data_IF_038968012382
#
_entry.id   IF_038968012382
#
_cell.length_a   1.000
_cell.length_b   1.000
_cell.length_c   1.000
_cell.angle_alpha   90.00
_cell.angle_beta   90.00
_cell.angle_gamma   90.00
#
_symmetry.space_group_name_H-M   'P 1'
#
loop_
_entity.id
_entity.type
_entity.pdbx_description
1 polymer ?
#
# COMPACT_ATOMS: atom_id res chain seq x y z
N UNK A 1 20.20 7.40 -9.45
CA UNK A 1 20.20 5.79 -9.23
C UNK A 1 21.13 4.56 -10.64
N UNK A 2 21.06 5.12 -11.68
CA UNK A 2 22.03 4.85 -12.71
C UNK A 2 23.25 5.24 -12.79
N UNK A 3 24.04 6.39 -11.78
CA UNK A 3 25.22 6.73 -11.51
C UNK A 3 25.71 5.59 -10.55
N UNK A 4 25.20 5.30 -9.72
CA UNK A 4 25.32 4.59 -8.17
C UNK A 4 25.92 3.09 -8.99
N UNK A 5 25.46 2.32 -9.74
CA UNK A 5 25.32 1.09 -10.41
C UNK A 5 27.21 1.68 -11.57
N UNK A 6 27.21 2.33 -12.08
CA UNK A 6 27.55 2.34 -12.60
C UNK A 6 29.58 3.12 -12.30
N UNK A 7 29.45 3.88 -10.96
CA UNK A 7 30.42 3.93 -9.91
C UNK A 7 30.88 2.13 -9.80
N UNK A 8 29.89 1.27 -9.18
CA UNK A 8 30.40 0.33 -8.60
C UNK A 8 31.04 -1.17 -9.39
N UNK A 9 30.34 -0.41 -11.09
CA UNK A 9 30.80 -1.76 -12.05
C UNK A 9 32.11 -0.88 -12.34
N UNK A 10 32.73 0.28 -12.01
CA UNK A 10 33.81 0.62 -12.69
C UNK A 10 34.88 0.45 -11.77
N UNK A 11 34.65 0.25 -10.37
CA UNK A 11 35.50 0.00 -9.33
C UNK A 11 35.31 -1.46 -8.85
N UNK A 12 34.66 -2.01 -9.69
CA UNK A 12 34.78 -3.95 -9.74
C UNK A 12 35.78 -3.98 -10.82
N UNK A 13 35.48 -3.30 -11.80
CA UNK A 13 36.69 -3.88 -12.90
C UNK A 13 38.44 -2.88 -12.61
N UNK A 14 38.67 -2.26 -11.64
CA UNK A 14 39.68 -1.95 -11.57
C UNK A 14 40.52 -2.78 -10.40
N UNK A 15 39.51 -3.33 -9.58
CA UNK A 15 40.19 -4.34 -8.47
C UNK A 15 41.50 -4.84 -8.96
N UNK A 16 40.85 -5.92 -10.02
CA UNK A 16 42.28 -6.77 -10.71
C UNK A 16 43.27 -6.13 -10.69
N UNK A 17 43.25 -4.95 -11.57
CA UNK A 17 44.66 -4.23 -12.23
C UNK A 17 45.37 -3.68 -11.12
N UNK A 18 44.36 -3.51 -9.60
CA UNK A 18 45.05 -2.69 -8.41
C UNK A 18 45.51 -3.97 -7.56
N UNK A 19 45.51 -5.45 -7.84
CA UNK A 19 45.70 -6.24 -7.56
C UNK A 19 47.14 -7.01 -8.46
N UNK A 20 47.06 -6.93 -9.88
CA UNK A 20 48.28 -7.03 -10.50
C UNK A 20 48.96 -6.33 -10.27
N UNK A 21 49.03 -4.68 -9.95
CA UNK A 21 50.30 -4.24 -9.79
C UNK A 21 50.66 -4.27 -8.33
N UNK A 22 50.26 -5.07 -7.35
CA UNK A 22 50.59 -5.27 -6.06
C UNK A 22 50.21 -3.87 -5.32
N UNK A 23 49.43 -3.43 -5.40
CA UNK A 23 48.86 -2.33 -4.15
C UNK A 23 47.74 -2.64 -3.39
N UNK A 24 47.28 -4.05 -3.93
CA UNK A 24 46.18 -4.33 -2.49
C UNK A 24 46.21 -6.26 -2.99
N UNK A 25 46.47 -6.23 -1.72
CA UNK A 25 46.56 -7.99 -1.02
C UNK A 25 45.72 -8.85 -2.07
N UNK A 26 45.81 -9.79 -2.63
CA UNK A 26 44.24 -10.79 -2.89
C UNK A 26 43.60 -11.18 -2.33
N UNK A 27 43.47 -11.29 -0.78
CA UNK A 27 42.71 -11.79 0.20
C UNK A 27 41.64 -9.94 0.34
N UNK A 28 42.56 -9.22 0.50
CA UNK A 28 41.36 -7.95 0.64
C UNK A 28 40.71 -8.00 -1.30
N UNK A 29 41.04 -7.88 -1.93
CA UNK A 29 40.91 -7.81 -3.19
C UNK A 29 39.60 -8.96 -3.52
N UNK A 30 39.20 -10.02 -3.02
CA UNK A 30 38.86 -10.90 -3.07
C UNK A 30 37.23 -10.91 -1.91
N UNK A 31 37.85 -10.18 -0.93
CA UNK A 31 36.84 -9.09 0.31
C UNK A 31 35.78 -8.42 -0.46
N UNK A 32 36.82 -7.33 -1.09
CA UNK A 32 36.27 -6.02 -1.57
C UNK A 32 35.00 -6.82 -3.09
N UNK A 33 35.68 -7.47 -3.77
CA UNK A 33 34.62 -8.14 -4.76
C UNK A 33 33.52 -8.55 -4.30
N UNK A 34 33.57 -9.66 -3.33
CA UNK A 34 31.89 -10.10 -2.75
C UNK A 34 31.41 -8.92 -1.85
N UNK A 35 32.37 -7.79 -1.11
CA UNK A 35 30.80 -6.75 -0.83
C UNK A 35 30.45 -6.01 -1.97
N UNK A 36 31.01 -6.03 -2.95
CA UNK A 36 30.44 -4.73 -3.72
C UNK A 36 29.65 -5.99 -4.58
N UNK A 37 29.30 -6.90 -4.79
CA UNK A 37 28.93 -7.59 -5.78
C UNK A 37 27.82 -7.90 -4.93
N UNK A 38 27.59 -8.31 -3.46
CA UNK A 38 26.35 -8.46 -3.32
C UNK A 38 25.30 -6.88 -2.94
N UNK A 39 26.55 -5.70 -2.52
CA UNK A 39 26.06 -4.79 -2.51
C UNK A 39 25.06 -4.53 -4.32
N UNK A 40 25.73 -4.71 -5.04
CA UNK A 40 25.21 -4.79 -6.70
C UNK A 40 24.12 -5.28 -7.04
N UNK A 41 23.86 -6.91 -6.13
CA UNK A 41 22.45 -7.46 -6.15
C UNK A 41 21.17 -7.19 -4.77
N UNK A 42 21.67 -6.29 -4.36
CA UNK A 42 21.03 -5.58 -3.50
C UNK A 42 20.35 -4.83 -4.30
N UNK A 43 20.90 -3.37 -5.26
CA UNK A 43 20.71 -2.71 -5.79
C UNK A 43 19.17 -2.96 -6.83
N UNK A 44 18.22 -2.15 -6.48
CA UNK A 44 16.89 -2.11 -7.95
C UNK A 44 17.41 -2.27 -8.57
N UNK A 45 16.80 -3.43 -10.04
CA UNK A 45 17.27 -3.86 -11.29
C UNK A 45 16.08 -3.01 -11.71
N UNK A 46 16.17 -1.86 -13.25
CA UNK A 46 15.51 -1.55 -13.57
C UNK A 46 14.32 -2.36 -14.47
N UNK A 47 14.13 -3.94 -14.45
CA UNK A 47 13.56 -5.08 -15.24
C UNK A 47 12.37 -4.93 -13.39
N UNK A 48 12.69 -5.22 -12.77
CA UNK A 48 12.28 -5.05 -11.19
C UNK A 48 11.21 -3.99 -11.00
N UNK A 49 12.26 -2.95 -10.85
CA UNK A 49 11.09 -1.39 -11.06
C UNK A 49 9.73 -1.46 -12.05
N UNK A 50 10.53 -1.85 -13.46
CA UNK A 50 9.37 -2.05 -14.57
C UNK A 50 8.21 -3.11 -14.02
N UNK A 51 8.70 -3.86 -14.17
CA UNK A 51 7.91 -5.23 -13.50
C UNK A 51 6.84 -4.55 -12.23
N UNK A 52 7.24 -3.97 -11.24
CA UNK A 52 6.49 -3.97 -10.09
C UNK A 52 5.77 -2.28 -10.72
N UNK A 53 6.10 -1.38 -11.75
CA UNK A 53 5.23 -0.63 -12.29
C UNK A 53 4.06 -1.19 -13.08
N UNK A 54 4.54 -1.77 -14.28
CA UNK A 54 3.34 -2.70 -15.00
C UNK A 54 2.56 -3.63 -14.63
N UNK A 55 2.70 -4.33 -13.11
CA UNK A 55 2.31 -5.13 -12.06
C UNK A 55 1.18 -3.91 -11.81
N UNK A 56 1.60 -2.79 -11.26
CA UNK A 56 0.90 -1.94 -10.71
C UNK A 56 -0.29 -1.27 -11.79
N UNK A 57 -0.15 -1.39 -13.25
CA UNK A 57 -0.55 -0.83 -14.21
C UNK A 57 -1.92 -1.92 -14.18
N UNK A 58 -1.61 -2.90 -14.52
CA UNK A 58 -2.17 -4.50 -14.40
C UNK A 58 -3.62 -4.12 -13.80
N UNK A 59 -3.47 -4.40 -12.02
CA UNK A 59 -3.99 -4.12 -11.45
C UNK A 59 -4.51 -3.20 -11.09
N UNK A 60 -4.44 -2.25 -11.30
CA UNK A 60 -5.65 -1.11 -11.64
C UNK A 60 -6.43 -0.88 -12.44
N UNK A 61 -5.95 -1.17 -13.62
CA UNK A 61 -6.66 -1.71 -14.94
C UNK A 61 -7.91 -2.74 -14.63
N UNK A 62 -7.18 -3.79 -13.51
CA UNK A 62 -8.36 -4.90 -13.52
C UNK A 62 -9.36 -4.38 -12.27
N UNK A 63 -9.13 -3.57 -11.69
CA UNK A 63 -10.13 -2.81 -10.87
C UNK A 63 -10.77 -2.24 -11.35
N UNK A 64 -9.78 -0.95 -12.21
CA UNK A 64 -11.19 -0.11 -12.52
C UNK A 64 -12.71 -1.33 -13.85
N UNK A 65 -12.20 -2.13 -14.00
CA UNK A 65 -12.86 -3.07 -15.12
C UNK A 65 -13.77 -3.68 -13.89
N UNK A 66 -13.67 -4.41 -13.23
CA UNK A 66 -14.91 -4.88 -11.92
C UNK A 66 -15.44 -3.73 -11.46
N UNK A 67 -14.82 -2.20 -11.19
CA UNK A 67 -15.81 -1.22 -11.01
C UNK A 67 -16.78 -1.18 -12.23
N UNK A 68 -16.36 -1.00 -13.07
CA UNK A 68 -17.24 -0.63 -14.16
C UNK A 68 -18.33 -1.48 -14.58
N UNK A 69 -18.22 -2.75 -13.90
CA UNK A 69 -18.86 -3.90 -14.32
C UNK A 69 -19.75 -3.97 -13.18
N UNK A 70 -19.57 -3.81 -11.93
CA UNK A 70 -20.79 -3.82 -10.70
C UNK A 70 -21.22 -2.50 -11.24
N UNK A 71 -20.94 -1.72 -11.50
CA UNK A 71 -21.75 -0.18 -11.85
C UNK A 71 -22.53 -0.28 -13.53
N UNK A 72 -22.29 -0.78 -14.02
CA UNK A 72 -23.04 -1.51 -15.22
C UNK A 72 -24.51 -1.97 -15.12
N UNK A 73 -24.15 -3.37 -14.08
CA UNK A 73 -24.80 -4.13 -13.69
C UNK A 73 -25.70 -3.84 -12.36
N UNK A 74 -25.44 -2.27 -12.14
CA UNK A 74 -25.94 -2.04 -9.78
C UNK A 74 -27.11 -2.43 -9.61
N UNK A 75 -28.00 -2.13 -10.89
CA UNK A 75 -29.43 -1.76 -10.66
C UNK A 75 -30.16 -3.41 -10.92
N UNK A 76 -29.76 -4.23 -11.53
CA UNK A 76 -29.70 -5.53 -12.35
C UNK A 76 -29.72 -6.12 -10.41
N UNK A 77 -29.10 -6.38 -9.86
CA UNK A 77 -28.74 -6.83 -8.19
C UNK A 77 -30.01 -6.14 -7.31
N UNK A 78 -29.97 -7.43 -6.44
CA UNK A 78 -31.59 -7.47 -5.12
C UNK A 78 -30.66 -6.82 -4.10
N UNK A 79 -31.42 -6.23 -3.61
CA UNK A 79 -30.93 -5.52 -2.08
C UNK A 79 -29.59 -6.19 -0.96
N UNK A 80 -29.83 -7.46 -1.17
CA UNK A 80 -28.87 -8.14 -0.38
C UNK A 80 -27.54 -8.67 -1.17
N UNK A 81 -27.58 -8.50 -2.40
CA UNK A 81 -26.49 -8.99 -3.23
C UNK A 81 -25.67 -7.48 -3.53
N UNK A 82 -26.17 -6.70 -3.38
CA UNK A 82 -25.57 -5.10 -3.28
C UNK A 82 -24.76 -5.07 -2.01
N UNK A 83 -25.48 -5.43 -0.97
CA UNK A 83 -24.99 -5.49 0.69
C UNK A 83 -23.69 -6.14 0.85
N UNK A 84 -24.24 -7.45 0.08
CA UNK A 84 -23.24 -7.96 0.52
C UNK A 84 -21.95 -7.80 -0.26
N UNK A 85 -21.54 -7.22 -1.40
CA UNK A 85 -20.70 -6.56 -2.32
C UNK A 85 -20.33 -5.62 -1.77
N UNK A 86 -21.10 -4.96 -0.62
CA UNK A 86 -20.16 -3.81 -0.48
C UNK A 86 -19.78 -3.82 0.93
N UNK A 87 -20.15 -5.43 1.61
CA UNK A 87 -19.31 -5.46 2.86
C UNK A 87 -18.02 -6.58 2.47
N UNK A 88 -17.90 -6.99 1.29
CA UNK A 88 -16.98 -7.75 1.11
C UNK A 88 -15.32 -7.20 1.47
N UNK A 89 -15.11 -5.83 0.68
CA UNK A 89 -13.96 -5.79 1.02
C UNK A 89 -13.62 -4.92 2.47
N UNK A 90 -14.78 -4.70 3.16
CA UNK A 90 -14.16 -4.69 5.34
C UNK A 90 -14.08 -6.29 5.47
N UNK A 91 -14.76 -7.70 5.16
CA UNK A 91 -14.47 -8.97 5.70
C UNK A 91 -13.25 -9.17 5.48
N UNK A 92 -13.18 -8.72 3.73
CA UNK A 92 -11.61 -9.58 3.65
C UNK A 92 -10.54 -9.08 4.46
N UNK A 93 -10.66 -7.12 4.37
CA UNK A 93 -9.69 -6.44 5.30
C UNK A 93 -9.57 -6.92 6.90
N UNK A 94 -10.45 -7.29 7.56
CA UNK A 94 -10.58 -7.69 8.80
C UNK A 94 -10.12 -8.97 8.77
N UNK A 95 -10.73 -9.70 7.80
CA UNK A 95 -10.34 -11.37 8.27
C UNK A 95 -8.62 -11.23 8.20
N UNK A 96 -8.29 -10.72 6.78
CA UNK A 96 -6.37 -10.56 6.88
C UNK A 96 -5.84 -9.76 8.32
N UNK A 97 -6.46 -8.96 8.45
CA UNK A 97 -6.08 -8.31 9.54
C UNK A 97 -6.12 -9.46 11.38
N UNK A 98 -7.03 -10.23 11.65
CA UNK A 98 -7.17 -10.83 12.44
C UNK A 98 -5.90 -11.58 12.01
N UNK A 99 -5.84 -12.60 10.66
CA UNK A 99 -4.79 -13.02 10.76
C UNK A 99 -3.44 -13.22 10.81
N UNK A 100 -3.26 -11.58 10.56
CA UNK A 100 -1.90 -11.12 10.92
C UNK A 100 -1.96 -10.65 12.09
N UNK A 101 -2.33 -10.22 12.88
CA UNK A 101 -2.02 -9.94 14.16
C UNK A 101 -2.01 -11.60 15.24
N UNK A 102 -2.67 -12.70 14.75
CA UNK A 102 -2.58 -14.10 15.43
C UNK A 102 -1.40 -14.77 14.89
N UNK A 103 -0.95 -13.95 13.69
CA UNK A 103 0.40 -14.69 13.75
C UNK A 103 1.41 -13.69 13.74
N UNK A 104 1.59 -12.44 13.89
CA UNK A 104 2.87 -11.69 14.48
C UNK A 104 3.24 -11.40 12.97
N UNK A 105 2.86 -11.20 12.46
CA UNK A 105 3.24 -10.78 10.83
C UNK A 105 4.13 -9.80 10.74
N UNK A 106 4.84 -9.29 10.02
CA UNK A 106 5.85 -7.98 10.03
C UNK A 106 4.58 -6.52 9.95
N UNK A 107 5.08 -5.46 10.10
CA UNK A 107 4.79 -3.90 10.86
C UNK A 107 4.21 -3.79 8.79
N UNK A 108 4.41 -4.59 7.70
CA UNK A 108 4.25 -4.02 6.52
C UNK A 108 2.41 -5.19 5.97
N UNK A 109 2.51 -5.97 6.72
CA UNK A 109 1.48 -6.55 6.50
C UNK A 109 0.37 -6.00 7.41
N UNK A 110 0.52 -5.78 8.85
CA UNK A 110 -0.43 -5.08 9.97
C UNK A 110 -0.71 -3.65 9.01
N UNK A 111 -0.45 -2.91 9.26
CA UNK A 111 -0.26 -1.67 7.85
C UNK A 111 -1.62 -1.87 6.48
N UNK A 112 -1.26 -2.55 5.53
CA UNK A 112 -1.79 -3.48 4.75
C UNK A 112 -3.41 -3.68 4.88
N UNK A 113 -3.42 -4.29 5.88
CA UNK A 113 -4.66 -5.13 6.25
C UNK A 113 -5.57 -3.58 6.91
N UNK A 114 -4.89 -3.16 7.61
CA UNK A 114 -5.29 -1.59 8.28
C UNK A 114 -6.14 -0.56 7.20
N UNK A 115 -4.71 -0.40 6.38
CA UNK A 115 -5.28 0.04 5.03
C UNK A 115 -6.39 -0.34 4.48
N UNK A 116 -6.49 -1.43 3.96
CA UNK A 116 -8.00 -2.29 3.40
C UNK A 116 -9.08 -2.69 3.92
N UNK A 117 -9.15 -2.60 5.61
CA UNK A 117 -10.10 -2.21 6.44
C UNK A 117 -10.91 -1.27 6.29
N UNK A 118 -10.19 -0.30 6.67
CA UNK A 118 -10.56 1.21 6.51
C UNK A 118 -11.43 1.60 5.68
N UNK A 119 -10.67 1.50 4.41
CA UNK A 119 -11.15 1.25 2.93
C UNK A 119 -12.40 0.58 2.60
N UNK A 120 -12.53 -0.11 3.12
CA UNK A 120 -13.39 -1.36 3.27
C UNK A 120 -14.87 -0.47 4.36
N UNK A 121 -14.37 -0.20 5.23
CA UNK A 121 -15.40 1.01 6.12
C UNK A 121 -15.99 1.65 5.45
N UNK A 122 -15.23 2.86 4.43
CA UNK A 122 -15.23 3.94 4.11
C UNK A 122 -16.46 3.58 2.45
N UNK A 123 -16.08 2.28 2.02
CA UNK A 123 -16.76 1.81 1.04
C UNK A 123 -18.29 1.03 1.30
N UNK A 124 -17.90 0.70 2.31
CA UNK A 124 -19.47 -0.07 2.98
C UNK A 124 -20.48 0.98 3.12
N UNK A 125 -19.79 2.02 3.97
CA UNK A 125 -20.64 3.29 4.44
C UNK A 125 -21.26 3.98 2.97
N UNK A 126 -20.69 4.66 2.24
CA UNK A 126 -20.69 5.08 0.51
C UNK A 126 -21.85 4.41 0.41
N UNK A 127 -21.78 3.36 0.07
CA UNK A 127 -22.92 2.00 -0.69
C UNK A 127 -23.71 2.24 -0.26
N UNK A 128 -23.81 1.89 0.89
CA UNK A 128 -25.03 1.62 2.16
C UNK A 128 -26.39 2.98 1.75
N UNK A 129 -25.16 4.17 1.99
CA UNK A 129 -26.18 5.46 1.91
C UNK A 129 -26.65 5.67 0.48
N UNK A 130 -25.81 5.25 -0.53
CA UNK A 130 -26.28 4.92 -1.88
C UNK A 130 -28.21 4.09 -2.01
N UNK A 131 -27.64 2.47 -1.31
CA UNK A 131 -28.70 1.66 -1.38
C UNK A 131 -29.83 2.41 -0.86
N UNK A 132 -29.61 2.54 0.31
CA UNK A 132 -31.01 3.26 1.02
C UNK A 132 -31.42 4.96 0.84
N UNK A 133 -30.57 5.23 0.35
CA UNK A 133 -30.88 6.66 -0.14
C UNK A 133 -31.33 8.10 1.07
N UNK A 134 -30.48 7.61 1.79
CA UNK A 134 -30.20 7.97 3.30
C UNK A 134 -29.96 9.58 3.49
N UNK A 135 -29.16 10.00 1.88
CA UNK A 135 -28.75 11.60 1.76
C UNK A 135 -28.57 12.48 3.54
N UNK A 136 -27.14 12.12 3.44
CA UNK A 136 -26.87 12.76 4.32
C UNK A 136 -25.76 13.63 3.59
N UNK A 137 -25.10 15.09 4.69
CA UNK A 137 -23.97 15.72 4.56
C UNK A 137 -23.15 15.03 4.58
N UNK A 138 -21.83 15.30 3.51
CA UNK A 138 -20.74 15.26 3.29
C UNK A 138 -19.81 15.35 4.73
N UNK A 139 -19.36 16.49 5.50
CA UNK A 139 -19.23 16.75 6.54
C UNK A 139 -19.51 15.11 7.52
N UNK A 140 -20.54 15.09 7.60
CA UNK A 140 -21.44 13.86 8.92
C UNK A 140 -20.97 12.63 7.76
N UNK A 141 -20.73 11.98 6.90
CA UNK A 141 -20.00 11.41 5.96
C UNK A 141 -18.59 10.90 6.26
N UNK A 142 -17.52 12.06 6.70
CA UNK A 142 -16.59 11.87 6.48
C UNK A 142 -16.15 12.18 8.32
N UNK A 143 -16.96 12.77 9.07
CA UNK A 143 -16.93 12.43 10.95
C UNK A 143 -17.29 10.94 11.08
N UNK A 144 -18.56 10.30 10.79
CA UNK A 144 -18.30 9.20 10.52
C UNK A 144 -17.30 8.11 10.74
N UNK A 145 -16.55 8.60 9.21
CA UNK A 145 -15.50 7.83 8.65
C UNK A 145 -14.35 7.49 9.94
N UNK A 146 -13.96 8.90 10.36
CA UNK A 146 -13.45 9.42 11.09
C UNK A 146 -13.44 8.90 12.69
N UNK A 147 -14.39 8.56 12.97
CA UNK A 147 -15.06 8.01 14.52
C UNK A 147 -14.70 6.37 14.15
N UNK A 148 -14.77 5.72 13.42
CA UNK A 148 -15.03 3.95 13.03
C UNK A 148 -13.24 3.75 12.57
N UNK A 149 -12.48 4.71 12.27
CA UNK A 149 -11.36 4.51 11.83
C UNK A 149 -10.53 4.77 13.27
N UNK A 150 -10.77 5.24 14.46
CA UNK A 150 -10.44 5.12 15.72
C UNK A 150 -9.93 3.74 16.53
N UNK A 151 -10.92 2.92 16.57
CA UNK A 151 -10.48 1.61 16.99
C UNK A 151 -9.70 1.07 16.24
N UNK A 152 -10.40 1.25 14.80
CA UNK A 152 -8.85 0.26 13.77
C UNK A 152 -7.43 1.08 14.29
N UNK A 153 -7.18 2.03 14.54
CA UNK A 153 -5.82 2.38 15.18
C UNK A 153 -5.49 2.04 15.82
N UNK A 154 -6.11 1.68 16.90
CA UNK A 154 -5.32 1.10 18.48
C UNK A 154 -5.63 -0.62 18.03
N UNK A 155 -6.29 -0.96 17.27
CA UNK A 155 -6.06 -2.94 16.63
C UNK A 155 -4.85 -2.84 16.18
N UNK A 156 -4.56 -2.04 14.97
CA UNK A 156 -3.55 -2.09 14.32
C UNK A 156 -2.24 -1.60 14.77
N UNK A 157 -2.33 -0.86 15.54
CA UNK A 157 -1.26 -0.41 15.51
C UNK A 157 -0.22 0.49 14.26
N UNK A 158 -1.06 1.19 13.46
CA UNK A 158 -0.82 1.34 12.07
C UNK A 158 -0.58 2.92 11.69
N UNK A 159 0.45 3.21 11.83
CA UNK A 159 0.78 4.48 11.55
C UNK A 159 0.29 5.82 10.13
N UNK A 160 0.24 4.42 9.01
CA UNK A 160 -0.55 5.14 7.82
C UNK A 160 -1.77 5.17 7.94
N UNK A 161 -2.90 4.58 9.12
CA UNK A 161 -4.20 4.96 9.68
C UNK A 161 -4.36 5.92 10.51
N UNK A 162 -3.08 6.44 11.23
CA UNK A 162 -2.85 7.22 12.05
C UNK A 162 -3.04 8.77 11.13
N UNK A 163 -1.79 8.99 10.13
CA UNK A 163 -1.57 9.95 9.01
C UNK A 163 -3.12 10.30 8.71
N UNK A 164 -4.25 9.43 8.20
CA UNK A 164 -5.49 8.96 7.31
C UNK A 164 -6.36 9.69 7.55
N UNK A 165 -6.27 9.39 9.68
CA UNK A 165 -7.25 10.35 10.56
C UNK A 165 -6.87 11.51 10.93
N UNK A 166 -5.89 11.56 10.95
CA UNK A 166 -5.86 13.52 10.72
C UNK A 166 -6.23 14.12 9.53
N UNK A 167 -5.57 13.49 8.64
CA UNK A 167 -6.08 14.31 7.29
C UNK A 167 -7.59 14.70 7.78
N UNK A 168 -8.32 13.38 7.67
CA UNK A 168 -10.14 13.26 7.75
C UNK A 168 -10.55 14.36 9.00
N UNK A 169 -9.69 13.95 10.09
CA UNK A 169 -9.93 15.17 10.81
C UNK A 169 -9.92 16.60 10.53
N UNK A 170 -9.21 17.02 10.14
CA UNK A 170 -8.49 18.17 9.21
C UNK A 170 -9.51 18.74 8.36
N UNK A 171 -10.09 18.00 7.42
CA UNK A 171 -11.04 18.00 6.54
C UNK A 171 -12.43 18.32 7.17
N UNK A 172 -12.89 17.43 7.94
CA UNK A 172 -13.95 18.00 9.10
C UNK A 172 -13.82 18.87 9.61
N UNK A 173 -13.08 19.39 10.28
CA UNK A 173 -12.60 20.56 10.72
C UNK A 173 -13.14 22.21 10.07
N UNK A 174 -12.02 21.97 9.14
CA UNK A 174 -12.23 23.22 7.45
C UNK A 174 -13.84 23.10 7.08
N UNK A 175 -14.02 21.69 6.50
CA UNK A 175 -15.85 22.11 5.64
C UNK A 175 -16.36 22.37 7.15
N UNK A 176 -16.70 22.20 8.56
CA UNK A 176 -17.53 22.56 9.44
C UNK A 176 -17.54 24.22 10.09
N UNK A 177 -16.64 24.69 9.63
CA UNK A 177 -16.09 25.86 9.95
C UNK A 177 -15.41 27.18 8.72
N UNK A 178 -15.97 26.69 7.53
CA UNK A 178 -16.18 27.39 6.53
C UNK A 178 -17.63 28.08 6.51
N UNK A 179 -17.63 29.56 6.63
CA UNK A 179 -19.11 30.18 6.37
C UNK A 179 -20.05 29.94 4.92
#
# INVERSE_FOLDING_TARGET
MANKKEHINWFLSEIPLLTEKGIIPAETAAALNEHYQDRLKSLPSFKKIFSLILGLIGITMAAAGIILFLNYNWDMFPKYVRIGIAALPLLLGAGCGYFTILRDKSQVWREASAILTSTGTVALIALLSQIYHTGGEFPEFIFLVSLLSLPLIYLFNSMGLTLLYLFFSFCVCDLKFMP
#
